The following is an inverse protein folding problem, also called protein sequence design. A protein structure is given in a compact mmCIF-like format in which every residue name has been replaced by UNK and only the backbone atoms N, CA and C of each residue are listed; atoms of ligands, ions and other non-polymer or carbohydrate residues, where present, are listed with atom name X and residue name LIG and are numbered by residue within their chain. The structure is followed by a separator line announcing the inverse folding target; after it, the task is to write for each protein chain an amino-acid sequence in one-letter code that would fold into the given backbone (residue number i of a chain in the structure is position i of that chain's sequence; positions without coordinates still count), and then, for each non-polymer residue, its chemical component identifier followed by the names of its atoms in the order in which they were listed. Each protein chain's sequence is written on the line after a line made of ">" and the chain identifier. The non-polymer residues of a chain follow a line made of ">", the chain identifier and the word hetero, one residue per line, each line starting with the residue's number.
data_IF_448029809219
#
_entry.id   IF_448029809219
#
_cell.length_a   1.000
_cell.length_b   1.000
_cell.length_c   1.000
_cell.angle_alpha   90.00
_cell.angle_beta   90.00
_cell.angle_gamma   90.00
#
_symmetry.space_group_name_H-M   'P 1'
#
loop_
_entity.id
_entity.type
_entity.pdbx_description
1 polymer ?
#
# COMPACT_ATOMS: atom_id res chain seq x y z
N UNK A 1 6.32 -6.71 6.99
CA UNK A 1 6.08 -8.17 6.08
C UNK A 1 5.03 -8.67 7.20
N UNK A 2 3.85 -8.10 7.76
CA UNK A 2 2.82 -8.82 8.13
C UNK A 2 1.05 -8.94 7.18
N UNK A 3 1.29 -9.41 6.22
CA UNK A 3 0.06 -9.06 5.14
C UNK A 3 -1.26 -10.38 6.35
N UNK A 4 -2.13 -10.14 6.69
CA UNK A 4 -3.24 -11.21 7.16
C UNK A 4 -3.91 -11.64 6.06
N UNK A 5 -4.20 -13.10 6.33
CA UNK A 5 -4.83 -13.71 5.51
C UNK A 5 -6.11 -13.57 6.01
N UNK A 6 -7.24 -12.99 4.92
CA UNK A 6 -8.47 -12.98 5.16
C UNK A 6 -8.12 -11.14 5.64
N UNK A 7 -7.42 -10.01 5.67
CA UNK A 7 -7.39 -8.89 5.60
C UNK A 7 -8.24 -8.30 4.25
N UNK A 8 -8.24 -7.02 4.20
CA UNK A 8 -9.06 -6.53 2.99
C UNK A 8 -8.00 -6.31 1.74
N UNK A 9 -6.83 -6.25 2.55
CA UNK A 9 -5.57 -5.87 1.40
C UNK A 9 -5.23 -7.43 0.27
N UNK A 10 -5.35 -8.57 1.49
CA UNK A 10 -5.31 -9.83 0.85
C UNK A 10 -6.01 -10.47 0.10
N UNK A 11 -7.60 -9.89 0.34
CA UNK A 11 -8.82 -10.02 -0.47
C UNK A 11 -8.64 -9.04 -1.45
N UNK A 12 -8.16 -7.96 -1.71
CA UNK A 12 -8.17 -7.31 -3.01
C UNK A 12 -6.75 -7.50 -3.90
N UNK A 13 -6.36 -8.78 -3.34
CA UNK A 13 -5.23 -9.60 -4.37
C UNK A 13 -4.29 -8.70 -4.19
N UNK A 14 -3.84 -8.44 -2.79
CA UNK A 14 -2.76 -7.74 -2.23
C UNK A 14 -1.77 -8.88 -2.07
N UNK A 15 -0.11 -9.14 -2.71
CA UNK A 15 0.46 -10.47 -1.90
C UNK A 15 1.70 -10.17 -1.21
N UNK A 16 1.88 -10.92 -0.74
CA UNK A 16 3.63 -10.58 0.22
C UNK A 16 4.61 -10.27 -1.04
N UNK A 17 4.79 -11.23 -2.07
CA UNK A 17 5.56 -10.64 -2.77
C UNK A 17 5.58 -9.16 -3.97
N UNK A 18 4.80 -8.46 -2.93
CA UNK A 18 4.60 -7.15 -4.13
C UNK A 18 5.32 -5.96 -3.43
N UNK A 19 5.55 -5.11 -3.96
CA UNK A 19 6.79 -4.07 -3.93
C UNK A 19 5.63 -2.88 -4.15
N UNK A 20 5.27 -1.83 -3.49
CA UNK A 20 4.85 -0.92 -3.69
C UNK A 20 4.94 0.21 -3.92
N UNK A 21 4.91 0.90 -5.27
CA UNK A 21 5.37 2.29 -5.85
C UNK A 21 4.51 2.94 -5.94
N UNK A 22 3.17 3.05 -5.55
CA UNK A 22 2.27 3.83 -5.60
C UNK A 22 1.40 3.57 -5.03
N UNK A 23 0.08 5.26 -4.03
CA UNK A 23 -0.79 4.60 -3.22
C UNK A 23 -1.68 5.56 -3.36
N UNK A 24 -3.05 5.46 -4.31
CA UNK A 24 -3.60 7.03 -4.20
C UNK A 24 -2.99 8.08 -4.83
N UNK A 25 -3.95 9.15 -4.30
CA UNK A 25 -2.95 10.68 -4.58
C UNK A 25 -1.88 11.21 -3.56
N UNK A 26 -1.03 9.66 -3.25
CA UNK A 26 -0.24 10.11 -2.14
C UNK A 26 1.53 10.26 -2.80
N UNK A 27 1.90 11.60 -3.19
CA UNK A 27 3.10 11.89 -3.55
C UNK A 27 4.22 11.12 -2.25
N UNK A 28 5.88 11.02 -3.03
CA UNK A 28 6.46 11.20 -1.92
C UNK A 28 6.97 12.53 -1.54
N UNK A 29 7.37 12.39 0.18
CA UNK A 29 8.13 13.51 0.45
C UNK A 29 7.72 13.47 1.86
N UNK A 30 7.61 15.04 2.59
CA UNK A 30 7.50 14.68 4.34
C UNK A 30 6.67 14.08 4.55
N UNK A 31 6.34 13.40 5.87
CA UNK A 31 5.46 12.39 6.54
C UNK A 31 4.39 11.69 5.55
N UNK A 32 5.20 11.22 4.80
CA UNK A 32 4.60 9.94 3.65
C UNK A 32 3.76 9.04 4.83
N UNK A 33 4.29 8.04 5.62
CA UNK A 33 2.99 7.55 6.79
C UNK A 33 2.07 8.57 6.85
N UNK A 34 2.08 9.75 7.45
CA UNK A 34 0.83 10.27 8.18
C UNK A 34 -0.18 10.79 6.96
N UNK A 35 0.22 10.54 5.56
CA UNK A 35 -0.62 10.95 4.56
C UNK A 35 -1.07 9.73 3.61
N UNK A 36 -0.15 8.33 4.02
CA UNK A 36 -1.03 7.59 3.85
C UNK A 36 -1.84 6.84 4.21
N UNK A 37 -1.49 7.02 5.60
CA UNK A 37 -3.20 6.70 6.90
C UNK A 37 -3.74 7.58 6.10
N UNK A 38 -3.85 9.16 6.36
CA UNK A 38 -4.63 9.82 5.93
C UNK A 38 -5.76 9.71 4.78
N UNK A 39 -5.06 9.25 3.48
CA UNK A 39 -5.56 8.87 2.23
C UNK A 39 -6.53 7.64 2.63
N UNK A 40 -5.90 6.55 3.27
CA UNK A 40 -6.98 5.21 3.71
C UNK A 40 -7.81 5.51 4.74
N UNK A 41 -7.84 6.24 5.65
CA UNK A 41 -8.94 6.77 6.13
C UNK A 41 -9.85 7.71 5.52
N UNK A 42 -9.47 8.78 4.14
CA UNK A 42 -10.39 9.75 3.50
C UNK A 42 -11.23 8.60 2.55
N UNK A 43 -10.14 7.76 2.01
CA UNK A 43 -11.25 6.90 1.37
C UNK A 43 -11.87 5.54 1.76
N UNK A 44 -12.33 5.17 3.53
CA UNK A 44 -13.16 4.08 3.56
C UNK A 44 -14.02 3.97 2.92
N UNK A 45 -14.75 2.71 2.40
CA UNK A 45 -15.67 2.52 1.62
C UNK A 45 -15.53 1.96 0.00
N UNK A 46 -13.90 2.80 -0.40
CA UNK A 46 -13.88 3.15 -1.53
C UNK A 46 -12.45 3.15 -1.60
N UNK A 47 -12.43 1.91 -2.80
CA UNK A 47 -11.29 1.26 -3.76
C UNK A 47 -10.39 2.65 -3.99
N UNK A 48 -8.73 2.60 -4.01
CA UNK A 48 -7.71 3.18 -4.08
C UNK A 48 -7.19 2.29 -4.72
N UNK A 49 -6.58 3.09 -6.14
CA UNK A 49 -5.47 2.46 -7.16
C UNK A 49 -4.29 2.89 -6.14
N UNK A 50 -3.98 1.06 -6.66
CA UNK A 50 -2.25 0.92 -6.01
C UNK A 50 -1.39 1.24 -7.76
N UNK A 51 -0.12 1.24 -7.43
CA UNK A 51 0.69 1.02 -8.48
C UNK A 51 1.77 -0.46 -7.57
N UNK A 52 1.91 -1.34 -8.18
CA UNK A 52 3.24 -2.64 -7.39
C UNK A 52 4.20 -3.16 -8.37
N UNK A 53 5.29 -3.40 -7.74
CA UNK A 53 5.50 -4.35 -8.69
C UNK A 53 5.71 -5.72 -7.94
N UNK A 54 5.22 -7.03 -9.01
CA UNK A 54 5.02 -8.21 -8.55
C UNK A 54 6.25 -8.75 -9.86
N UNK A 55 6.88 -9.39 -9.15
CA UNK A 55 7.73 -10.26 -10.41
C UNK A 55 8.73 -9.33 -11.17
N UNK A 56 8.84 -8.06 -10.89
CA UNK A 56 9.72 -7.22 -12.02
C UNK A 56 8.34 -6.52 -12.83
N UNK A 57 7.68 -7.12 -12.75
CA UNK A 57 6.06 -6.42 -14.13
C UNK A 57 5.75 -4.90 -13.03
N UNK A 58 5.14 -3.56 -13.43
CA UNK A 58 4.63 -2.85 -12.58
C UNK A 58 2.75 -3.75 -13.01
N UNK A 59 2.09 -3.25 -11.99
CA UNK A 59 0.63 -4.21 -12.35
C UNK A 59 -0.15 -3.27 -11.70
N UNK A 60 -1.39 -2.05 -12.04
CA UNK A 60 -2.38 -1.35 -11.42
C UNK A 60 -3.21 -2.50 -10.08
N UNK A 61 -3.59 -2.01 -9.16
CA UNK A 61 -4.73 -2.92 -8.29
C UNK A 61 -5.30 -1.88 -7.68
N UNK A 62 -6.62 -2.41 -7.09
CA UNK A 62 -7.75 -1.19 -6.38
C UNK A 62 -7.23 -1.97 -4.83
N UNK A 63 -6.89 -1.15 -3.99
CA UNK A 63 -7.99 -1.62 -2.18
C UNK A 63 -8.64 -0.93 -2.07
N UNK A 64 -9.76 -1.28 -1.11
CA UNK A 64 -10.70 -0.73 -0.71
C UNK A 64 -10.45 -0.93 0.84
N UNK A 65 -9.89 0.20 1.79
CA UNK A 65 -10.31 0.23 3.17
C UNK A 65 -11.29 0.70 4.01
N UNK A 66 -11.44 -0.72 4.82
CA UNK A 66 -12.93 -1.29 5.30
C UNK A 66 -12.56 -1.70 6.73
N UNK A 67 -13.74 -1.42 7.44
CA UNK A 67 -13.29 -2.29 8.55
C UNK A 67 -13.30 -3.39 8.39
N UNK A 68 -12.30 -4.09 9.25
CA UNK A 68 -11.94 -5.81 9.13
C UNK A 68 -11.74 -6.32 10.65
N UNK A 69 -11.71 -7.39 10.74
CA UNK A 69 -11.32 -8.04 12.48
C UNK A 69 -10.10 -7.89 13.20
N UNK A 70 -9.24 -7.64 12.57
CA UNK A 70 -8.03 -6.99 12.57
C UNK A 70 -7.65 -5.47 12.81
N UNK A 71 -6.17 -4.92 13.21
CA UNK A 71 -5.63 -3.38 13.29
C UNK A 71 -5.50 -2.62 11.72
N UNK A 72 -6.18 -1.78 12.02
CA UNK A 72 -6.18 -0.74 10.73
C UNK A 72 -7.49 -1.25 9.45
N UNK A 73 -7.50 -0.44 8.66
CA UNK A 73 -8.64 -0.88 7.35
C UNK A 73 -7.90 -1.38 6.60
N UNK A 74 -7.05 -1.89 6.40
CA UNK A 74 -6.51 -2.71 5.09
C UNK A 74 -5.37 -4.15 5.92
N UNK A 75 -5.49 -4.12 7.16
CA UNK A 75 -4.41 -5.26 7.79
C UNK A 75 -3.41 -5.36 6.68
N UNK A 76 -2.54 -4.55 6.53
CA UNK A 76 -0.96 -4.31 6.16
C UNK A 76 -0.48 -2.99 7.05
N UNK A 77 1.26 -3.78 7.21
CA UNK A 77 2.32 -2.44 7.84
C UNK A 77 3.19 -1.77 6.47
N UNK A 78 3.11 -0.87 6.54
CA UNK A 78 3.61 -0.12 5.43
C UNK A 78 5.10 -0.09 5.83
N UNK A 79 6.27 -0.31 5.36
CA UNK A 79 7.74 -0.22 5.54
C UNK A 79 8.00 0.46 4.35
N UNK A 80 8.63 1.82 4.74
CA UNK A 80 9.08 2.75 3.67
C UNK A 80 10.15 2.25 3.49
N UNK A 81 10.88 1.87 2.28
CA UNK A 81 12.72 1.60 2.25
C UNK A 81 13.13 2.93 0.84
N UNK A 82 13.74 3.57 1.22
CA UNK A 82 14.76 3.94 -0.04
C UNK A 82 15.98 3.23 -0.41
N UNK A 83 15.75 3.01 -1.69
CA UNK A 83 16.46 2.46 -2.22
C UNK A 83 17.59 3.63 -2.68
N UNK A 84 18.62 3.39 -2.51
CA UNK A 84 19.61 4.08 -2.89
C UNK A 84 20.63 4.17 -4.03
N UNK A 85 19.44 3.72 -5.24
CA UNK A 85 19.79 3.77 -6.69
C UNK A 85 19.34 4.65 -7.25
N UNK A 86 20.30 5.73 -7.85
CA UNK A 86 19.92 6.85 -9.04
C UNK A 86 18.69 7.54 -9.01
N UNK A 87 17.51 6.59 -9.38
CA UNK A 87 16.28 7.01 -9.32
C UNK A 87 15.43 7.14 -8.14
N UNK A 88 15.19 8.24 -7.32
CA UNK A 88 14.40 9.03 -6.38
C UNK A 88 12.84 7.90 -5.94
N UNK A 89 13.12 6.70 -6.72
CA UNK A 89 11.90 5.73 -6.22
C UNK A 89 11.87 5.04 -4.82
N UNK A 90 10.83 5.52 -3.94
CA UNK A 90 10.47 5.11 -2.67
C UNK A 90 10.03 3.44 -2.98
N UNK A 91 10.50 2.70 -2.59
CA UNK A 91 9.78 1.61 -2.20
C UNK A 91 9.11 0.81 -1.04
N UNK A 92 7.62 0.88 -0.95
CA UNK A 92 6.91 0.96 -0.09
C UNK A 92 6.77 -1.31 0.23
N UNK A 93 6.72 -1.66 0.83
CA UNK A 93 7.08 -3.01 1.63
C UNK A 93 5.98 -3.15 2.50
N UNK A 94 5.25 -3.81 2.24
CA UNK A 94 4.00 -4.44 3.29
C UNK A 94 4.37 -5.41 4.20
#
# INVERSE_FOLDING_TARGET
>A
MKLLIDSPAAEDGLLLIDEFVWFGNVENGDNLQSRLVAEAQSNQGNPIPLVIVRQGALMNITVAPRPWHGPGSLGCHFRILWLSSCDDELVIFI
#
